data_IF_550140672621
#
_entry.id   IF_550140672621
#
_cell.length_a   1.000
_cell.length_b   1.000
_cell.length_c   1.000
_cell.angle_alpha   90.00
_cell.angle_beta   90.00
_cell.angle_gamma   90.00
#
_symmetry.space_group_name_H-M   'P 1'
#
loop_
_entity.id
_entity.type
_entity.pdbx_description
1 polymer ?
#
# COMPACT_ATOMS: atom_id res chain seq x y z
N UNK A 1 3.46 -4.78 -14.52
CA UNK A 1 5.26 -4.54 -14.73
C UNK A 1 5.64 -4.84 -13.66
N UNK A 2 5.49 -4.48 -12.41
CA UNK A 2 6.74 -4.69 -11.19
C UNK A 2 6.12 -6.50 -11.23
N UNK A 3 5.42 -7.10 -10.70
CA UNK A 3 4.96 -8.24 -10.69
C UNK A 3 5.67 -9.65 -11.84
N UNK A 4 5.34 -8.89 -12.76
CA UNK A 4 6.08 -9.62 -13.96
C UNK A 4 7.71 -9.98 -13.47
N UNK A 5 8.57 -8.76 -13.48
CA UNK A 5 9.52 -8.63 -13.54
C UNK A 5 10.04 -9.15 -12.22
N UNK A 6 9.07 -9.77 -11.03
CA UNK A 6 9.35 -10.28 -9.89
C UNK A 6 9.33 -11.46 -10.37
N UNK A 7 8.31 -11.62 -10.95
CA UNK A 7 7.83 -13.56 -11.21
C UNK A 7 9.40 -13.99 -11.98
N UNK A 8 9.67 -13.34 -12.81
CA UNK A 8 11.00 -13.58 -13.92
C UNK A 8 12.44 -13.59 -12.86
N UNK A 9 12.51 -12.50 -12.33
CA UNK A 9 14.01 -12.87 -10.97
C UNK A 9 13.87 -13.81 -9.92
N UNK A 10 12.32 -14.89 -9.58
CA UNK A 10 12.40 -15.25 -8.78
C UNK A 10 12.55 -16.82 -9.95
N UNK A 11 12.17 -16.94 -10.92
CA UNK A 11 12.64 -17.95 -11.86
C UNK A 11 13.71 -18.12 -12.23
N UNK A 12 14.34 -17.20 -12.36
CA UNK A 12 16.08 -17.23 -12.33
C UNK A 12 16.36 -17.29 -10.83
N UNK A 13 16.77 -17.64 -9.86
CA UNK A 13 16.76 -17.91 -8.67
C UNK A 13 17.87 -16.42 -7.99
N UNK A 14 17.10 -15.22 -8.66
CA UNK A 14 17.31 -14.08 -8.33
C UNK A 14 16.46 -13.64 -6.77
N UNK A 15 17.66 -12.96 -5.52
CA UNK A 15 16.44 -12.45 -4.58
C UNK A 15 16.01 -10.76 -5.12
N UNK A 16 14.77 -10.70 -4.60
CA UNK A 16 13.87 -9.55 -5.11
C UNK A 16 13.14 -9.29 -3.69
N UNK A 17 12.51 -7.96 -3.99
CA UNK A 17 11.54 -7.49 -3.04
C UNK A 17 11.02 -6.53 -3.68
N UNK A 18 10.01 -5.98 -3.50
CA UNK A 18 9.08 -5.04 -3.92
C UNK A 18 8.47 -4.36 -2.39
N UNK A 19 8.68 -3.06 -2.35
CA UNK A 19 7.97 -2.03 -1.62
C UNK A 19 6.85 -0.98 -2.16
N UNK A 20 5.78 -0.63 -1.08
CA UNK A 20 4.76 -0.06 -1.45
C UNK A 20 4.19 0.97 -0.19
N UNK A 21 3.70 2.03 -0.07
CA UNK A 21 3.65 2.94 0.20
C UNK A 21 1.97 3.35 0.26
N UNK A 22 0.93 2.94 1.33
CA UNK A 22 -0.08 3.34 1.33
C UNK A 22 0.07 5.01 1.70
N UNK A 23 -0.54 5.30 0.51
CA UNK A 23 -0.98 7.24 0.75
C UNK A 23 -2.75 7.30 0.51
N UNK A 24 -2.62 8.44 1.68
CA UNK A 24 -4.13 8.49 1.53
C UNK A 24 -4.68 9.41 0.31
N UNK A 25 -5.94 8.58 -0.51
CA UNK A 25 -6.27 9.57 -1.74
C UNK A 25 -6.52 11.27 -1.07
N UNK A 26 -7.01 11.74 -0.28
CA UNK A 26 -7.46 13.40 0.09
C UNK A 26 -5.82 13.92 -0.06
N UNK A 27 -4.61 13.33 -0.21
CA UNK A 27 -3.69 13.56 -0.49
C UNK A 27 -3.28 14.01 -2.32
N UNK A 28 -4.14 15.24 -3.02
CA UNK A 28 -4.51 15.08 -4.12
C UNK A 28 -2.92 16.11 -5.07
N UNK A 29 -1.88 15.81 -3.79
CA UNK A 29 -0.33 16.53 -4.82
C UNK A 29 0.25 15.08 -5.23
N UNK A 30 0.51 15.83 -6.56
CA UNK A 30 1.74 14.88 -7.28
C UNK A 30 2.99 14.14 -6.77
N UNK A 31 3.29 14.98 -5.82
CA UNK A 31 4.35 14.59 -5.05
C UNK A 31 4.04 14.28 -3.32
N UNK A 32 4.83 13.62 -2.82
CA UNK A 32 4.09 13.40 -1.70
C UNK A 32 5.74 12.64 -0.85
N UNK A 33 6.62 13.61 -0.42
CA UNK A 33 8.15 13.43 0.45
C UNK A 33 8.11 12.66 1.42
N UNK A 34 6.87 12.51 2.23
CA UNK A 34 6.94 11.42 3.16
C UNK A 34 6.68 10.26 2.47
N UNK A 35 5.95 9.71 1.83
CA UNK A 35 6.00 8.62 1.27
C UNK A 35 6.95 7.78 0.81
N UNK A 36 7.64 8.86 0.01
CA UNK A 36 9.59 8.89 -0.40
C UNK A 36 10.21 8.28 0.57
N UNK A 37 10.16 9.27 1.80
CA UNK A 37 11.17 9.25 2.96
C UNK A 37 11.11 7.80 3.21
N UNK A 38 9.66 7.15 3.81
CA UNK A 38 9.36 6.08 4.15
C UNK A 38 10.22 5.22 3.11
N UNK A 39 9.86 5.25 2.13
CA UNK A 39 10.83 4.16 0.97
C UNK A 39 11.80 3.75 0.71
N UNK A 40 12.37 4.88 0.96
CA UNK A 40 14.14 5.22 0.95
C UNK A 40 14.65 4.71 2.26
N UNK A 41 14.23 5.41 3.65
CA UNK A 41 14.32 4.69 4.23
C UNK A 41 14.94 3.06 4.45
N UNK A 42 13.79 2.34 4.24
CA UNK A 42 13.38 0.85 3.96
C UNK A 42 14.39 0.18 3.30
N UNK A 43 14.64 0.72 2.30
CA UNK A 43 15.52 0.66 1.02
C UNK A 43 16.71 0.58 1.80
N UNK A 44 17.36 1.45 1.95
CA UNK A 44 18.92 1.92 2.90
C UNK A 44 19.17 1.18 3.79
N UNK A 45 18.30 0.81 4.77
CA UNK A 45 18.16 -0.83 5.90
C UNK A 45 18.08 -2.05 5.00
N UNK A 46 17.85 -2.35 3.93
CA UNK A 46 17.51 -3.51 3.52
C UNK A 46 18.72 -3.72 2.98
N UNK A 47 19.28 -2.90 2.12
CA UNK A 47 20.89 -2.32 1.92
C UNK A 47 22.01 -2.55 2.66
N UNK A 48 21.45 -2.05 3.98
CA UNK A 48 22.74 -1.58 4.63
C UNK A 48 23.48 -0.83 4.48
N UNK A 49 23.29 0.35 3.61
CA UNK A 49 23.86 1.60 3.43
C UNK A 49 23.70 2.69 4.28
N UNK A 50 24.79 4.02 3.72
CA UNK A 50 24.51 4.73 4.09
C UNK A 50 24.28 6.01 3.36
N UNK A 51 22.99 6.82 3.26
CA UNK A 51 22.39 7.63 2.44
C UNK A 51 22.28 8.57 2.87
N UNK A 52 22.45 9.63 2.54
CA UNK A 52 22.00 11.27 3.59
C UNK A 52 20.90 11.87 3.13
N UNK A 53 19.86 11.49 4.25
CA UNK A 53 18.35 11.98 3.22
C UNK A 53 18.01 13.48 4.35
N UNK A 54 18.79 13.90 4.98
CA UNK A 54 18.49 15.49 5.21
C UNK A 54 17.64 16.08 4.67
N UNK A 55 17.96 16.28 2.87
CA UNK A 55 17.27 17.13 2.57
C UNK A 55 15.64 17.13 2.38
N UNK A 56 15.27 15.65 2.20
CA UNK A 56 14.51 14.81 1.86
C UNK A 56 13.58 14.76 3.18
N UNK A 57 14.27 14.56 4.43
CA UNK A 57 13.94 14.78 5.58
C UNK A 57 13.14 16.13 6.02
N UNK A 58 13.73 17.20 5.59
CA UNK A 58 13.43 18.82 5.50
C UNK A 58 11.95 18.71 4.55
N UNK A 59 12.49 18.37 3.67
CA UNK A 59 10.79 18.40 2.77
C UNK A 59 9.77 17.60 3.21
N UNK A 60 9.96 16.64 3.70
CA UNK A 60 8.97 15.57 4.39
C UNK A 60 8.18 16.46 5.49
N UNK A 61 9.04 17.19 6.28
CA UNK A 61 8.66 17.93 7.63
C UNK A 61 7.54 19.02 7.06
N UNK A 62 8.25 20.02 5.85
CA UNK A 62 7.54 21.17 5.38
C UNK A 62 5.90 20.59 4.79
N UNK A 63 6.23 19.31 3.84
CA UNK A 63 5.12 18.77 3.45
C UNK A 63 3.82 18.64 4.82
N UNK A 64 4.32 18.02 5.75
CA UNK A 64 3.20 17.67 6.26
C UNK A 64 2.86 18.72 7.68
N UNK A 65 3.88 20.00 7.62
CA UNK A 65 3.37 20.98 8.42
C UNK A 65 2.02 22.10 7.30
N UNK A 66 2.28 21.97 5.98
CA UNK A 66 1.47 22.34 5.20
C UNK A 66 0.45 21.17 5.11
N UNK A 67 -0.04 19.89 4.99
CA UNK A 67 -0.95 19.34 5.21
C UNK A 67 -1.41 19.79 6.57
N UNK A 68 -1.38 19.73 7.80
CA UNK A 68 -1.70 19.58 8.67
C UNK A 68 -2.69 21.08 8.82
N UNK A 69 -2.00 21.85 8.09
CA UNK A 69 -2.78 23.56 7.99
C UNK A 69 -3.95 23.26 7.09
N UNK A 70 -3.90 22.49 6.19
CA UNK A 70 -5.27 22.32 4.94
C UNK A 70 -6.21 21.68 6.10
N UNK A 71 -5.67 20.67 6.14
CA UNK A 71 -6.68 19.51 7.26
C UNK A 71 -7.57 20.46 7.92
N UNK A 72 -6.62 20.92 9.39
CA UNK A 72 -7.19 22.26 10.02
C UNK A 72 -8.61 23.17 9.55
N UNK A 73 -7.83 23.65 8.53
CA UNK A 73 -8.95 24.83 7.77
C UNK A 73 -10.12 24.35 7.39
N UNK A 74 -10.21 22.81 7.08
CA UNK A 74 -10.87 21.99 6.47
C UNK A 74 -12.32 21.26 7.32
N UNK A 75 -12.88 21.65 7.81
CA UNK A 75 -13.67 20.71 9.03
C UNK A 75 -14.06 19.49 8.55
N UNK A 76 -14.96 19.09 7.23
CA UNK A 76 -15.10 17.99 6.41
C UNK A 76 -14.18 17.29 6.50
N UNK A 77 -12.89 17.58 5.66
CA UNK A 77 -11.46 16.86 5.68
C UNK A 77 -11.40 16.28 6.91
N UNK A 78 -11.13 17.28 8.32
CA UNK A 78 -10.76 16.79 9.31
C UNK A 78 -11.32 15.99 9.74
N UNK A 79 -13.16 15.67 10.13
CA UNK A 79 -14.09 15.01 10.04
C UNK A 79 -13.70 13.26 9.53
N UNK A 80 -13.47 13.49 8.79
CA UNK A 80 -12.65 12.50 7.27
C UNK A 80 -11.75 11.84 8.09
N UNK A 81 -10.97 12.03 8.12
CA UNK A 81 -9.27 11.81 8.18
C UNK A 81 -9.54 11.12 10.02
N UNK A 82 -10.41 11.76 10.92
CA UNK A 82 -10.39 11.28 12.13
C UNK A 82 -11.52 9.78 12.38
N UNK A 83 -12.33 9.79 11.48
CA UNK A 83 -13.43 8.99 10.78
C UNK A 83 -12.26 7.57 10.02
N UNK A 84 -11.35 8.07 9.42
CA UNK A 84 -9.99 7.08 8.85
C UNK A 84 -9.37 6.23 9.80
N UNK A 85 -9.20 7.04 10.56
CA UNK A 85 -8.28 6.94 12.06
C UNK A 85 -8.86 5.49 12.69
N UNK A 86 -10.04 6.04 12.92
CA UNK A 86 -10.85 5.43 13.73
C UNK A 86 -10.62 3.85 13.49
N UNK A 87 -10.96 3.40 12.00
CA UNK A 87 -11.37 2.34 11.23
C UNK A 87 -10.06 1.62 11.68
N UNK A 88 -8.89 2.23 10.87
CA UNK A 88 -7.27 1.88 11.01
C UNK A 88 -7.00 1.00 12.80
N UNK A 89 -7.51 2.10 13.24
CA UNK A 89 -7.03 1.25 14.93
C UNK A 89 -8.28 0.39 15.03
N UNK A 90 -9.36 0.17 15.15
CA UNK A 90 -10.11 -0.90 15.18
C UNK A 90 -9.79 -2.17 14.17
N UNK A 91 -9.07 -2.10 12.45
CA UNK A 91 -7.91 -3.25 12.46
C UNK A 91 -7.10 -3.51 12.88
N UNK A 92 -6.11 -2.56 13.46
CA UNK A 92 -4.73 -2.84 14.25
C UNK A 92 -5.04 -3.88 15.50
N UNK A 93 -6.50 -3.26 16.44
CA UNK A 93 -6.54 -3.95 17.53
C UNK A 93 -7.43 -5.80 17.16
N UNK A 94 -7.51 -6.02 15.59
CA UNK A 94 -8.27 -7.74 15.74
C UNK A 94 -6.87 -8.20 15.61
N UNK A 95 -6.77 -9.29 16.07
CA UNK A 95 -5.37 -9.97 16.95
C UNK A 95 -5.35 -10.66 15.03
N UNK A 96 -4.67 -11.19 14.28
CA UNK A 96 -4.28 -12.26 13.37
C UNK A 96 -5.09 -13.07 13.54
N UNK A 97 -5.82 -13.24 12.46
CA UNK A 97 -6.97 -14.66 12.69
C UNK A 97 -5.56 -16.07 12.78
N UNK A 98 -6.16 -16.62 13.55
CA UNK A 98 -4.84 -17.66 13.22
C UNK A 98 -4.46 -19.02 12.33
N UNK A 99 -3.32 -18.99 11.71
CA UNK A 99 -3.25 -19.73 10.11
C UNK A 99 -4.26 -20.59 9.88
N UNK A 100 -4.94 -21.54 11.24
CA UNK A 100 -5.64 -22.57 10.92
C UNK A 100 -7.60 -21.78 10.20
N UNK A 101 -7.28 -20.32 10.31
CA UNK A 101 -8.82 -20.21 10.17
C UNK A 101 -8.66 -19.01 8.52
N UNK A 102 -7.72 -19.14 7.99
CA UNK A 102 -7.17 -18.82 6.60
C UNK A 102 -8.13 -20.08 5.34
N UNK A 103 -8.99 -19.58 4.77
CA UNK A 103 -8.83 -20.81 3.84
C UNK A 103 -7.86 -21.11 2.96
N UNK A 104 -7.37 -22.54 2.49
CA UNK A 104 -6.39 -22.49 1.71
C UNK A 104 -6.66 -22.06 0.63
N UNK A 105 -5.46 -21.34 0.19
CA UNK A 105 -5.09 -20.80 -1.47
C UNK A 105 -5.96 -21.07 -2.52
N UNK A 106 -5.89 -22.59 -2.74
CA UNK A 106 -6.46 -23.37 -3.50
C UNK A 106 -8.17 -23.31 -3.72
N UNK A 107 -8.69 -22.77 -2.80
CA UNK A 107 -10.09 -22.06 -2.61
C UNK A 107 -10.94 -20.69 -3.00
N UNK A 108 -9.66 -20.40 -2.49
CA UNK A 108 -9.78 -18.54 -2.73
C UNK A 108 -9.37 -18.58 -4.73
N UNK A 109 -8.73 -19.38 -5.33
CA UNK A 109 -7.95 -19.30 -6.23
C UNK A 109 -9.37 -19.81 -7.42
N UNK A 110 -10.49 -20.83 -6.83
CA UNK A 110 -11.37 -21.39 -7.04
C UNK A 110 -12.50 -20.63 -7.25
N UNK A 111 -12.73 -19.42 -6.21
CA UNK A 111 -13.55 -18.62 -6.05
C UNK A 111 -13.46 -17.43 -6.98
N UNK A 112 -11.99 -17.22 -7.58
CA UNK A 112 -11.64 -16.47 -8.26
C UNK A 112 -11.84 -17.06 -9.49
N UNK A 113 -11.59 -18.12 -9.74
CA UNK A 113 -12.39 -18.55 -11.51
C UNK A 113 -13.16 -18.65 -11.61
N UNK A 114 -14.10 -18.99 -10.56
CA UNK A 114 -15.78 -18.91 -10.56
C UNK A 114 -16.42 -17.47 -10.90
N UNK A 115 -15.94 -16.53 -10.50
CA UNK A 115 -16.18 -15.56 -10.26
C UNK A 115 -16.03 -15.10 -11.57
N UNK A 116 -14.60 -14.80 -11.88
CA UNK A 116 -14.33 -15.05 -13.79
C UNK A 116 -15.21 -15.64 -14.92
N UNK A 117 -15.98 -16.78 -14.36
CA UNK A 117 -16.60 -17.35 -15.28
C UNK A 117 -17.69 -16.61 -15.49
N UNK A 118 -18.17 -16.10 -14.41
CA UNK A 118 -19.65 -15.65 -14.07
C UNK A 118 -19.67 -13.98 -14.57
N UNK A 119 -18.52 -13.60 -14.78
CA UNK A 119 -18.34 -12.25 -15.15
C UNK A 119 -18.14 -12.35 -16.72
N UNK A 120 -18.09 -13.40 -17.92
CA UNK A 120 -18.08 -13.85 -18.93
C UNK A 120 -19.75 -13.50 -19.61
N UNK A 121 -19.80 -12.54 -20.53
CA UNK A 121 -21.06 -12.77 -20.73
C UNK A 121 -20.95 -13.48 -22.11
N UNK A 122 -22.01 -14.54 -22.22
CA UNK A 122 -22.09 -16.06 -22.94
C UNK A 122 -21.72 -16.07 -23.83
N UNK A 123 -21.14 -17.00 -24.17
CA UNK A 123 -20.56 -17.42 -25.37
C UNK A 123 -21.78 -17.70 -26.20
N UNK A 124 -22.44 -17.92 -27.44
CA UNK A 124 -23.49 -18.07 -28.09
C UNK A 124 -23.41 -19.61 -28.38
N UNK A 125 -23.67 -20.74 -27.77
CA UNK A 125 -24.22 -22.18 -28.28
C UNK A 125 -24.25 -21.72 -29.84
N UNK A 126 -23.59 -22.56 -30.70
CA UNK A 126 -23.96 -22.72 -32.02
C UNK A 126 -24.82 -24.30 -32.04
#
# INVERSE_FOLDING_TARGET
IVGVLNTTCREQGMPTASLWANVPHYISGTENPRAALTLVQRVVKLLQARVDLSELEEEAKQFEQNLAEIVARNAEIAAYVKKLEARTADEDEVPPSPPDELPPASDLVAEIEQFLRQQRPGEPKE
#
